data_IF_683123514484
#
_entry.id   IF_683123514484
#
_cell.length_a   1.000
_cell.length_b   1.000
_cell.length_c   1.000
_cell.angle_alpha   90.00
_cell.angle_beta   90.00
_cell.angle_gamma   90.00
#
_symmetry.space_group_name_H-M   'P 1'
#
loop_
_entity.id
_entity.type
_entity.pdbx_description
1 polymer ?
#
# COMPACT_ATOMS: atom_id res chain seq x y z
N UNK A 1 -11.49 -10.59 7.22
CA UNK A 1 -10.68 -10.08 8.48
C UNK A 1 -9.26 -10.78 8.28
N UNK A 2 -8.12 -9.82 8.60
CA UNK A 2 -6.70 -10.50 8.08
C UNK A 2 -6.24 -11.87 9.84
N UNK A 3 -7.16 -11.80 10.82
CA UNK A 3 -7.57 -13.20 11.34
C UNK A 3 -8.35 -14.24 10.53
N UNK A 4 -8.69 -14.27 9.48
CA UNK A 4 -9.00 -15.62 9.33
C UNK A 4 -8.58 -15.81 7.72
N UNK A 5 -7.57 -15.60 7.84
CA UNK A 5 -6.72 -16.10 6.38
C UNK A 5 -5.33 -16.13 6.49
N UNK A 6 -4.45 -16.93 5.88
CA UNK A 6 -2.95 -16.50 5.86
C UNK A 6 -2.71 -15.76 4.66
N UNK A 7 -1.69 -15.38 5.45
CA UNK A 7 -0.56 -13.92 4.55
C UNK A 7 0.27 -14.06 4.91
N UNK A 8 1.16 -13.23 3.84
CA UNK A 8 2.30 -12.67 4.02
C UNK A 8 2.34 -11.05 4.18
N UNK A 9 3.16 -10.63 4.75
CA UNK A 9 3.03 -9.04 4.84
C UNK A 9 4.62 -8.89 4.90
N UNK A 10 4.91 -7.58 4.54
CA UNK A 10 6.09 -6.46 4.15
C UNK A 10 5.81 -5.09 5.01
N UNK A 11 6.04 -5.32 6.09
CA UNK A 11 5.53 -3.66 6.96
C UNK A 11 6.70 -2.49 5.86
N UNK A 12 6.08 -1.99 5.28
CA UNK A 12 6.36 -0.87 4.77
C UNK A 12 6.26 0.55 5.14
N UNK A 13 6.91 1.44 6.01
CA UNK A 13 8.45 1.43 5.48
C UNK A 13 8.89 1.30 7.04
N UNK A 14 8.46 0.32 7.67
CA UNK A 14 8.76 0.13 9.45
C UNK A 14 10.49 -1.32 9.64
N UNK A 15 10.66 -1.19 8.39
CA UNK A 15 11.94 -2.36 8.46
C UNK A 15 12.21 -3.26 7.34
N UNK A 16 13.59 -3.84 7.96
CA UNK A 16 13.76 -5.27 6.68
C UNK A 16 13.24 -6.27 7.23
N UNK A 17 11.97 -6.48 6.90
CA UNK A 17 11.38 -7.84 7.93
C UNK A 17 10.50 -8.25 7.36
N UNK A 18 10.25 -9.46 7.27
CA UNK A 18 8.77 -10.36 6.55
C UNK A 18 8.04 -10.76 8.04
N UNK A 19 6.48 -10.47 7.94
CA UNK A 19 5.81 -11.33 8.72
C UNK A 19 4.79 -12.58 8.46
N UNK A 20 4.43 -13.89 8.48
CA UNK A 20 4.10 -14.56 8.50
C UNK A 20 2.26 -14.32 9.02
N UNK A 21 1.58 -14.08 8.44
CA UNK A 21 0.14 -13.92 8.93
C UNK A 21 -0.82 -15.33 9.27
N UNK A 22 -0.75 -15.92 10.17
CA UNK A 22 -1.18 -17.61 10.03
C UNK A 22 -2.51 -16.85 10.64
N UNK A 23 -3.52 -17.52 10.20
CA UNK A 23 -4.98 -17.54 10.49
C UNK A 23 -5.23 -17.89 11.83
N UNK A 24 -6.07 -17.25 12.31
CA UNK A 24 -6.39 -17.43 13.99
C UNK A 24 -7.89 -17.90 14.50
N UNK A 25 -8.87 -17.61 13.31
CA UNK A 25 -10.13 -17.76 13.45
C UNK A 25 -10.80 -18.51 11.95
N UNK A 26 -11.59 -19.56 12.12
CA UNK A 26 -12.48 -19.64 10.93
C UNK A 26 -13.28 -17.95 10.51
N UNK A 27 -12.98 -17.73 9.04
CA UNK A 27 -14.36 -17.06 7.98
C UNK A 27 -15.60 -17.26 8.83
N UNK A 28 -16.10 -15.62 9.47
CA UNK A 28 -17.41 -15.90 9.84
C UNK A 28 -18.37 -16.04 9.13
N UNK A 29 -19.39 -16.46 8.95
CA UNK A 29 -20.92 -16.55 8.27
C UNK A 29 -19.98 -17.00 6.73
N UNK A 30 -20.45 -16.05 5.71
CA UNK A 30 -19.92 -16.73 4.23
C UNK A 30 -18.56 -15.69 3.77
N UNK A 31 -18.15 -14.83 4.28
CA UNK A 31 -16.83 -14.27 4.22
C UNK A 31 -15.51 -15.76 3.56
N UNK A 32 -14.85 -14.73 2.83
CA UNK A 32 -13.69 -15.45 1.90
C UNK A 32 -13.02 -14.45 1.29
N UNK A 33 -12.03 -14.99 1.52
CA UNK A 33 -10.40 -14.44 1.35
C UNK A 33 -10.61 -13.52 -0.26
N UNK A 34 -10.29 -12.07 -0.84
CA UNK A 34 -9.97 -11.90 -1.54
C UNK A 34 -9.85 -12.83 -3.03
N UNK A 35 -8.55 -13.83 -2.83
CA UNK A 35 -8.15 -14.87 -3.00
C UNK A 35 -9.09 -15.78 -3.68
N UNK A 36 -10.12 -16.45 -2.65
CA UNK A 36 -11.54 -17.21 -3.32
C UNK A 36 -12.18 -16.84 -3.64
N UNK A 37 -12.27 -15.19 -3.62
CA UNK A 37 -13.37 -14.52 -4.13
C UNK A 37 -13.09 -14.16 -6.06
N UNK A 38 -11.75 -13.53 -6.43
CA UNK A 38 -11.42 -14.01 -7.66
C UNK A 38 -11.58 -15.32 -8.42
N UNK A 39 -10.91 -16.66 -7.93
CA UNK A 39 -11.05 -18.10 -8.14
C UNK A 39 -12.78 -18.35 -8.54
N UNK A 40 -13.64 -17.93 -7.20
CA UNK A 40 -14.79 -18.16 -7.73
C UNK A 40 -15.80 -17.15 -8.86
N UNK A 41 -15.01 -16.18 -9.11
CA UNK A 41 -15.16 -15.41 -10.06
C UNK A 41 -14.99 -16.11 -11.12
N UNK A 42 -13.29 -16.58 -11.83
CA UNK A 42 -13.26 -16.84 -12.60
C UNK A 42 -13.70 -18.00 -12.98
N UNK A 43 -14.08 -18.98 -12.14
CA UNK A 43 -14.95 -20.02 -12.51
C UNK A 43 -16.53 -20.03 -13.02
N UNK A 44 -16.73 -18.83 -12.23
CA UNK A 44 -17.99 -18.30 -13.19
C UNK A 44 -18.45 -17.72 -14.24
N UNK A 45 -16.94 -17.07 -14.55
CA UNK A 45 -17.07 -16.90 -15.92
C UNK A 45 -16.17 -17.53 -16.88
N UNK A 46 -16.02 -18.54 -16.28
CA UNK A 46 -16.03 -20.33 -17.81
C UNK A 46 -14.36 -20.18 -17.49
N UNK A 47 -13.11 -19.13 -16.87
CA UNK A 47 -11.77 -19.35 -16.35
C UNK A 47 -11.08 -20.45 -15.95
N UNK A 48 -11.04 -22.31 -16.47
CA UNK A 48 -10.93 -23.47 -15.19
C UNK A 48 -9.32 -22.94 -15.15
N UNK A 49 -8.91 -22.58 -15.85
CA UNK A 49 -7.09 -22.68 -15.48
C UNK A 49 -6.47 -21.14 -14.82
N UNK A 50 -7.55 -20.75 -14.15
CA UNK A 50 -6.98 -19.18 -13.56
C UNK A 50 -6.06 -19.26 -12.50
N UNK A 51 -6.23 -20.36 -11.29
CA UNK A 51 -4.97 -20.76 -10.16
C UNK A 51 -5.25 -22.00 -10.28
N UNK A 52 -3.92 -22.42 -10.51
CA UNK A 52 -3.77 -24.04 -10.27
C UNK A 52 -3.44 -24.42 -9.10
N UNK A 53 -3.25 -23.41 -8.39
CA UNK A 53 -2.57 -23.27 -6.55
C UNK A 53 -3.01 -23.42 -6.18
N UNK A 54 -2.75 -23.61 -4.57
CA UNK A 54 -3.43 -23.30 -3.40
C UNK A 54 -3.13 -22.33 -2.18
N UNK A 55 -3.88 -21.10 -1.69
CA UNK A 55 -3.38 -20.48 -0.97
C UNK A 55 -1.79 -20.78 -0.17
N UNK A 56 -1.71 -21.98 0.45
CA UNK A 56 -0.58 -22.29 1.07
C UNK A 56 0.56 -22.48 -0.10
N UNK A 57 0.54 -23.07 -1.28
CA UNK A 57 1.49 -23.04 -2.53
C UNK A 57 2.06 -21.66 -3.08
N UNK A 58 0.72 -20.61 -2.70
CA UNK A 58 1.10 -19.07 -3.76
C UNK A 58 2.22 -18.73 -2.34
N UNK A 59 1.82 -18.90 -1.36
CA UNK A 59 2.38 -17.78 -0.06
C UNK A 59 4.23 -18.43 -0.36
N UNK A 60 4.16 -20.10 -0.19
CA UNK A 60 5.66 -20.61 -0.31
C UNK A 60 6.17 -20.00 -1.42
N UNK A 61 5.80 -20.21 -2.66
CA UNK A 61 6.19 -19.66 -3.69
C UNK A 61 6.66 -18.08 -3.99
N UNK A 62 6.04 -17.02 -3.07
CA UNK A 62 6.26 -15.76 -3.16
C UNK A 62 7.42 -15.67 -1.90
N UNK A 63 7.69 -16.34 -0.98
CA UNK A 63 8.76 -16.64 -0.06
C UNK A 63 10.17 -17.13 -0.77
N UNK A 64 10.08 -17.50 -1.93
CA UNK A 64 10.71 -18.87 -2.25
C UNK A 64 11.38 -18.04 -3.26
N UNK A 65 10.24 -16.95 -4.32
CA UNK A 65 10.40 -16.39 -5.54
C UNK A 65 10.99 -15.48 -5.36
N UNK A 66 11.01 -14.78 -4.37
CA UNK A 66 11.66 -13.36 -4.01
C UNK A 66 12.94 -13.39 -3.95
N UNK A 67 13.62 -12.87 -4.41
CA UNK A 67 14.97 -12.34 -4.80
C UNK A 67 15.92 -12.00 -2.78
N UNK A 68 15.22 -11.48 -2.39
CA UNK A 68 15.57 -10.75 -0.73
C UNK A 68 15.34 -11.73 -0.02
N UNK A 69 13.84 -12.82 0.03
CA UNK A 69 13.75 -13.99 0.92
C UNK A 69 13.90 -15.00 0.76
N UNK A 70 14.15 -15.70 -0.13
CA UNK A 70 14.47 -17.18 -0.97
C UNK A 70 15.70 -17.50 -0.46
N UNK A 71 16.73 -16.90 -0.70
CA UNK A 71 18.17 -16.85 -0.31
C UNK A 71 18.51 -17.53 1.19
N UNK A 72 17.58 -16.49 1.84
CA UNK A 72 17.21 -16.71 3.64
C UNK A 72 16.19 -17.60 4.31
N UNK A 73 15.20 -17.18 3.63
CA UNK A 73 14.41 -18.17 4.54
C UNK A 73 14.41 -19.60 3.69
N UNK A 74 14.84 -20.72 4.30
CA UNK A 74 14.85 -21.83 3.81
C UNK A 74 14.06 -22.41 4.14
N UNK A 75 13.17 -22.37 5.29
CA UNK A 75 12.63 -23.48 6.33
C UNK A 75 11.34 -22.48 5.94
N UNK A 76 10.25 -23.02 5.42
CA UNK A 76 9.00 -22.23 5.46
C UNK A 76 8.38 -22.08 6.68
N UNK A 77 8.29 -23.67 7.13
CA UNK A 77 7.54 -24.12 7.70
C UNK A 77 7.39 -23.10 9.31
N UNK A 78 9.37 -23.32 9.52
CA UNK A 78 9.87 -22.88 10.38
C UNK A 78 9.36 -20.97 10.70
N UNK A 79 9.59 -20.33 9.33
CA UNK A 79 9.20 -19.39 9.25
C UNK A 79 7.77 -18.83 9.52
N UNK A 80 7.02 -19.86 9.45
CA UNK A 80 5.37 -19.47 9.24
C UNK A 80 5.29 -19.79 11.14
N UNK A 81 5.81 -20.73 11.90
CA UNK A 81 5.90 -20.66 12.88
C UNK A 81 6.31 -19.70 13.50
N UNK A 82 7.89 -19.16 13.79
CA UNK A 82 8.28 -18.36 14.26
C UNK A 82 7.22 -16.82 14.34
N UNK A 83 6.82 -16.20 12.82
CA UNK A 83 5.82 -15.13 12.28
C UNK A 83 6.71 -14.37 11.99
N UNK A 84 7.91 -14.18 11.98
CA UNK A 84 8.70 -12.82 11.62
C UNK A 84 10.12 -13.53 11.20
N UNK A 85 10.64 -13.03 9.74
CA UNK A 85 11.74 -12.96 9.35
C UNK A 85 12.43 -11.40 9.01
N UNK A 86 13.51 -11.65 10.02
CA UNK A 86 14.37 -10.13 9.86
C UNK A 86 15.56 -10.49 8.74
N UNK A 87 15.60 -9.60 7.67
CA UNK A 87 16.25 -9.58 6.70
C UNK A 87 17.63 -8.76 7.12
N UNK A 88 18.58 -10.02 6.76
CA UNK A 88 20.03 -9.73 7.07
C UNK A 88 20.33 -8.98 6.26
N UNK A 89 21.33 -7.61 6.41
CA UNK A 89 21.63 -6.76 5.90
C UNK A 89 23.20 -6.66 6.24
N UNK A 90 23.80 -6.38 5.09
CA UNK A 90 25.51 -6.50 5.34
C UNK A 90 25.31 -4.77 5.62
N UNK A 91 25.01 -4.03 5.35
CA UNK A 91 25.18 -2.52 5.54
C UNK A 91 23.61 -1.74 5.34
N UNK A 92 23.43 -0.73 6.01
CA UNK A 92 22.58 0.12 5.97
C UNK A 92 21.95 0.12 4.69
N UNK A 93 20.73 0.24 4.30
CA UNK A 93 19.67 0.94 3.07
C UNK A 93 20.05 2.70 3.15
N UNK A 94 20.73 3.23 2.52
CA UNK A 94 20.68 4.93 2.31
C UNK A 94 20.05 5.02 1.04
N UNK A 95 19.11 5.82 0.95
CA UNK A 95 18.17 5.94 -0.43
C UNK A 95 19.67 6.86 -1.22
N UNK A 96 19.49 6.59 -2.22
CA UNK A 96 20.07 7.13 -3.69
C UNK A 96 21.65 7.29 -3.39
N UNK A 97 21.82 6.60 -2.92
CA UNK A 97 23.79 6.77 -1.98
C UNK A 97 24.88 6.59 -3.52
N UNK A 98 24.16 5.43 -4.11
CA UNK A 98 24.97 5.56 -5.22
C UNK A 98 25.12 6.75 -6.99
N UNK A 99 23.60 7.03 -6.70
CA UNK A 99 23.66 7.97 -7.63
C UNK A 99 23.85 9.42 -6.71
N UNK A 100 24.21 9.93 -5.63
CA UNK A 100 24.58 11.06 -5.25
C UNK A 100 26.07 10.81 -4.83
N UNK A 101 26.94 9.62 -4.82
CA UNK A 101 27.82 9.28 -4.10
C UNK A 101 29.36 9.02 -5.81
N UNK A 102 28.02 8.66 -6.93
CA UNK A 102 28.60 8.10 -8.45
C UNK A 102 27.38 8.50 -9.41
N UNK A 103 27.21 9.74 -9.92
CA UNK A 103 25.82 9.85 -10.66
C UNK A 103 25.99 10.10 -11.97
N UNK A 104 27.60 9.40 -12.65
CA UNK A 104 28.03 9.29 -13.91
C UNK A 104 27.70 7.70 -14.27
N UNK A 105 28.22 6.75 -12.83
CA UNK A 105 27.96 5.53 -13.39
C UNK A 105 25.94 5.23 -12.96
N UNK A 106 25.90 5.51 -11.96
CA UNK A 106 24.45 5.13 -11.39
C UNK A 106 23.34 6.62 -11.47
N UNK A 107 23.23 7.18 -13.45
CA UNK A 107 22.09 8.24 -13.11
C UNK A 107 20.72 7.60 -12.60
N UNK A 108 20.07 9.02 -11.90
CA UNK A 108 18.70 8.33 -11.47
C UNK A 108 17.71 8.12 -12.77
N UNK A 109 16.69 7.22 -12.17
CA UNK A 109 15.79 7.04 -13.08
C UNK A 109 15.12 7.92 -13.89
N UNK A 110 15.01 9.03 -14.24
CA UNK A 110 14.74 10.52 -15.09
C UNK A 110 15.41 10.54 -16.05
N UNK A 111 14.61 10.91 -17.44
CA UNK A 111 15.18 11.34 -18.77
C UNK A 111 16.46 11.96 -18.73
N UNK A 112 16.41 12.87 -18.03
CA UNK A 112 17.92 13.76 -17.63
C UNK A 112 19.10 13.24 -16.60
N UNK A 113 18.69 12.11 -16.38
CA UNK A 113 19.91 11.09 -15.64
C UNK A 113 20.23 11.95 -14.08
N UNK A 114 19.17 13.18 -13.35
CA UNK A 114 19.05 13.79 -12.69
C UNK A 114 17.75 14.16 -12.05
N UNK A 115 17.90 14.80 -11.20
CA UNK A 115 16.50 14.76 -10.26
C UNK A 115 15.93 15.93 -11.15
N UNK A 116 14.77 15.73 -11.50
CA UNK A 116 13.98 17.20 -12.20
C UNK A 116 12.95 17.25 -11.21
N UNK A 117 13.15 18.97 -11.62
CA UNK A 117 11.77 19.95 -10.66
C UNK A 117 11.14 19.88 -11.66
N UNK A 118 11.17 19.97 -13.37
CA UNK A 118 10.35 19.90 -14.31
C UNK A 118 10.24 19.12 -15.15
N UNK A 119 9.02 18.24 -15.26
CA UNK A 119 8.31 17.60 -16.29
C UNK A 119 7.79 17.51 -17.50
N UNK A 120 8.82 17.06 -17.98
CA UNK A 120 8.51 17.58 -20.03
C UNK A 120 7.50 16.57 -20.25
N UNK A 121 7.16 15.56 -19.71
CA UNK A 121 5.59 14.65 -19.80
C UNK A 121 4.66 15.27 -18.80
N UNK A 122 4.49 15.99 -18.10
CA UNK A 122 3.70 17.10 -17.87
C UNK A 122 3.17 18.22 -18.56
N UNK A 123 4.41 18.60 -18.74
CA UNK A 123 4.44 19.92 -20.41
C UNK A 123 3.23 19.64 -21.41
N UNK A 124 3.68 18.03 -21.71
CA UNK A 124 3.64 18.05 -23.01
C UNK A 124 2.11 17.59 -22.90
N UNK A 125 1.10 17.08 -22.18
CA UNK A 125 -0.27 16.62 -21.61
C UNK A 125 -0.61 18.05 -21.86
N UNK A 126 -0.39 19.20 -21.71
CA UNK A 126 -1.04 20.16 -21.69
C UNK A 126 -2.20 20.74 -20.77
N UNK A 127 -2.15 19.89 -19.60
CA UNK A 127 -3.22 19.70 -18.50
C UNK A 127 -3.09 20.70 -18.14
N UNK A 128 -4.18 22.21 -17.76
CA UNK A 128 -3.96 23.03 -16.69
C UNK A 128 -3.66 22.38 -14.99
N UNK A 129 -4.34 21.32 -14.84
CA UNK A 129 -3.97 21.21 -13.79
C UNK A 129 -3.35 20.39 -12.86
N UNK A 130 -2.80 19.87 -13.75
CA UNK A 130 -1.30 19.29 -13.66
C UNK A 130 -0.06 20.32 -14.67
N UNK A 131 0.39 21.29 -13.77
CA UNK A 131 1.58 21.53 -14.51
C UNK A 131 2.84 20.87 -13.98
N UNK A 132 3.72 21.74 -14.58
CA UNK A 132 5.18 20.57 -15.35
C UNK A 132 5.86 20.76 -13.44
N UNK A 133 5.57 21.74 -13.28
CA UNK A 133 6.32 22.60 -12.18
C UNK A 133 5.17 22.04 -10.36
N UNK A 134 6.00 21.72 -9.68
CA UNK A 134 5.44 21.84 -8.10
C UNK A 134 5.06 23.67 -8.02
N UNK A 135 3.78 24.01 -7.66
CA UNK A 135 3.07 25.16 -7.75
C UNK A 135 1.82 24.75 -7.09
N UNK A 136 1.74 25.61 -5.86
CA UNK A 136 -0.27 25.92 -5.64
C UNK A 136 -1.03 25.87 -6.47
N UNK A 137 -1.77 25.07 -6.43
CA UNK A 137 -3.23 24.96 -7.39
C UNK A 137 -4.29 25.44 -6.46
N UNK A 138 -5.36 26.19 -6.77
CA UNK A 138 -6.56 26.35 -6.32
C UNK A 138 -7.45 24.84 -5.94
N UNK A 139 -7.62 24.63 -4.71
CA UNK A 139 -8.44 23.44 -4.67
C UNK A 139 -9.97 24.02 -5.48
N UNK A 140 -11.08 23.12 -6.16
CA UNK A 140 -12.62 23.53 -6.20
C UNK A 140 -12.98 24.03 -4.57
N UNK A 141 -13.88 25.40 -4.84
CA UNK A 141 -14.18 25.29 -3.78
C UNK A 141 -13.42 26.58 -2.74
N UNK A 142 -12.34 26.55 -2.77
CA UNK A 142 -11.67 27.15 -2.23
C UNK A 142 -12.02 28.71 -1.79
N UNK A 143 -11.20 29.01 -0.94
CA UNK A 143 -11.71 30.52 -0.32
C UNK A 143 -11.62 31.65 -0.90
N UNK A 144 -11.10 31.49 -2.49
CA UNK A 144 -11.49 32.32 -3.95
C UNK A 144 -11.97 32.27 -4.56
N UNK A 145 -13.28 31.23 -4.37
CA UNK A 145 -13.60 30.75 -4.89
C UNK A 145 -15.16 31.99 -4.74
N UNK A 146 -15.85 32.34 -5.80
CA UNK A 146 -16.99 33.28 -5.88
C UNK A 146 -18.46 32.62 -5.68
N UNK A 147 -18.42 31.61 -5.05
CA UNK A 147 -19.39 30.64 -4.43
C UNK A 147 -19.46 30.98 -2.62
N UNK A 148 -18.16 31.24 -2.34
CA UNK A 148 -17.79 32.00 -0.69
C UNK A 148 -18.91 32.69 -0.13
N UNK A 149 -19.19 34.10 -1.39
CA UNK A 149 -20.10 35.12 -0.75
C UNK A 149 -21.53 34.17 -0.67
N UNK A 150 -21.75 33.02 -1.21
CA UNK A 150 -23.13 32.89 -0.44
C UNK A 150 -23.04 31.66 0.44
N UNK A 151 -21.80 30.84 0.31
CA UNK A 151 -21.27 29.93 1.01
C UNK A 151 -20.37 29.95 1.63
N UNK A 152 -19.92 30.82 2.87
CA UNK A 152 -18.71 30.99 3.51
C UNK A 152 -18.03 30.48 4.29
N UNK A 153 -18.47 28.67 4.47
CA UNK A 153 -17.72 28.07 5.40
C UNK A 153 -17.08 27.23 4.85
N UNK A 154 -15.63 26.74 4.71
CA UNK A 154 -15.31 25.70 4.02
C UNK A 154 -14.96 24.35 4.66
N UNK A 155 -15.62 23.15 4.19
CA UNK A 155 -15.96 21.81 5.04
C UNK A 155 -14.76 21.15 5.09
N UNK A 156 -14.02 20.74 5.97
CA UNK A 156 -12.54 20.06 6.29
C UNK A 156 -13.33 18.83 6.59
N UNK A 157 -12.62 17.77 5.94
CA UNK A 157 -13.01 16.66 5.91
C UNK A 157 -11.32 15.75 6.22
N UNK A 158 -10.67 16.14 7.64
CA UNK A 158 -9.75 15.58 7.58
C UNK A 158 -10.14 13.90 8.25
N UNK A 159 -8.93 13.05 8.17
CA UNK A 159 -9.28 11.35 8.20
C UNK A 159 -8.86 11.62 10.14
N UNK A 160 -10.41 10.85 10.09
CA UNK A 160 -9.94 10.45 12.23
C UNK A 160 -9.07 10.05 12.55
N UNK A 161 -8.55 10.58 13.57
CA UNK A 161 -7.26 9.68 14.46
C UNK A 161 -6.99 7.91 14.53
N UNK A 162 -8.89 7.33 14.94
CA UNK A 162 -9.12 6.46 15.27
C UNK A 162 -10.10 5.28 14.39
N UNK A 163 -9.80 5.58 13.05
CA UNK A 163 -10.41 5.11 11.96
C UNK A 163 -9.59 5.07 10.63
N UNK A 164 -9.89 3.94 10.08
CA UNK A 164 -8.83 3.45 8.56
C UNK A 164 -10.34 3.37 7.64
N UNK A 165 -10.18 4.08 6.75
CA UNK A 165 -11.32 4.86 6.01
C UNK A 165 -12.74 4.58 6.34
N UNK A 166 -13.42 3.91 6.41
CA UNK A 166 -15.39 3.20 6.79
C UNK A 166 -14.85 1.90 7.94
N UNK A 167 -13.31 1.66 8.38
CA UNK A 167 -13.18 0.54 9.38
C UNK A 167 -13.44 1.23 10.64
N UNK A 168 -13.34 0.54 11.55
CA UNK A 168 -13.80 0.57 13.32
C UNK A 168 -14.84 1.54 13.52
N UNK A 169 -15.57 2.01 12.16
CA UNK A 169 -17.18 2.89 12.31
C UNK A 169 -18.35 2.57 13.25
N UNK A 170 -18.19 0.98 13.46
CA UNK A 170 -19.08 0.38 13.94
C UNK A 170 -18.75 -0.01 15.72
N UNK A 171 -17.48 0.49 15.88
CA UNK A 171 -17.30 -0.09 17.77
C UNK A 171 -17.51 1.09 18.36
N UNK A 172 -17.98 0.50 18.87
CA UNK A 172 -19.10 1.30 20.10
C UNK A 172 -18.06 1.99 20.97
N UNK A 173 -17.42 0.92 21.88
CA UNK A 173 -16.49 2.26 22.77
C UNK A 173 -15.21 3.08 21.87
N UNK A 174 -15.34 3.03 20.58
CA UNK A 174 -14.73 4.30 19.84
C UNK A 174 -15.30 5.23 19.58
N UNK A 175 -17.14 5.25 19.59
CA UNK A 175 -17.54 6.27 19.43
C UNK A 175 -17.90 6.94 20.61
N UNK A 176 -17.98 6.26 21.42
CA UNK A 176 -18.08 6.94 23.18
C UNK A 176 -16.81 7.85 23.41
N UNK A 177 -15.40 6.94 23.17
CA UNK A 177 -14.44 8.17 23.26
C UNK A 177 -13.92 8.86 22.36
N UNK A 178 -14.15 9.03 21.49
CA UNK A 178 -13.95 10.08 19.78
C UNK A 178 -15.52 9.90 19.05
N UNK A 179 -16.27 10.82 19.34
CA UNK A 179 -17.51 11.21 19.14
C UNK A 179 -16.90 11.85 17.33
N UNK A 180 -18.03 11.09 16.78
CA UNK A 180 -17.96 12.29 15.21
C UNK A 180 -17.99 13.58 15.51
N UNK A 181 -16.88 14.40 15.58
CA UNK A 181 -17.65 15.87 15.10
C UNK A 181 -17.17 16.60 13.92
N UNK A 182 -17.75 17.72 13.41
CA UNK A 182 -17.75 18.33 12.43
C UNK A 182 -17.03 19.73 12.58
N UNK A 183 -15.52 20.00 12.10
CA UNK A 183 -15.23 21.43 12.59
C UNK A 183 -15.51 22.49 11.41
#
# INVERSE_FOLDING_TARGET
>A
STAEKNDLTRPWPSGPYYTAVNKAIEPLGECKSDWEIACALADKLGYKDFNPYTESEWLKMFVELNPETGPQIKDNDKFREEGIHRVELDEPIIAFQKEIEDPENNPFSTPSGKIEIFSQRLADSNNPLTPPIPKYMSAQEDHTDPLTKKFPLQLLTPHPRNRVHSELYKVDWLKETHPHTVW
#
